data_IF_013513357893
#
_entry.id   IF_013513357893
#
_cell.length_a   1.000
_cell.length_b   1.000
_cell.length_c   1.000
_cell.angle_alpha   90.00
_cell.angle_beta   90.00
_cell.angle_gamma   90.00
#
_symmetry.space_group_name_H-M   'P 1'
#
loop_
_entity.id
_entity.type
_entity.pdbx_description
1 polymer ?
#
# COMPACT_ATOMS: atom_id res chain seq x y z
N UNK A 1 -30.74 21.56 -9.97
CA UNK A 1 -30.62 20.27 -10.96
C UNK A 1 -30.25 19.21 -9.84
N UNK A 2 -30.80 18.61 -9.22
CA UNK A 2 -30.47 17.50 -8.40
C UNK A 2 -29.10 16.62 -9.29
N UNK A 3 -27.65 16.56 -8.22
CA UNK A 3 -26.46 15.86 -8.60
C UNK A 3 -27.03 14.35 -9.14
N UNK A 4 -26.62 13.69 -10.32
CA UNK A 4 -26.71 12.88 -10.61
C UNK A 4 -26.35 11.66 -9.65
N UNK A 5 -25.21 11.48 -8.87
CA UNK A 5 -24.25 11.04 -7.78
C UNK A 5 -25.34 11.02 -6.53
N UNK A 6 -25.78 11.95 -6.50
CA UNK A 6 -26.92 11.75 -5.11
C UNK A 6 -28.15 11.00 -5.46
N UNK A 7 -28.74 11.30 -6.38
CA UNK A 7 -29.68 10.15 -7.07
C UNK A 7 -29.17 8.96 -6.89
N UNK A 8 -28.29 8.86 -7.53
CA UNK A 8 -27.24 7.14 -7.68
C UNK A 8 -27.29 7.15 -6.08
N UNK A 9 -26.82 7.38 -5.53
CA UNK A 9 -26.32 7.20 -3.71
C UNK A 9 -27.81 6.86 -2.88
N UNK A 10 -28.37 7.45 -3.28
CA UNK A 10 -30.48 7.38 -3.01
C UNK A 10 -30.87 6.13 -3.37
N UNK A 11 -30.16 5.36 -4.55
CA UNK A 11 -31.10 3.69 -4.76
C UNK A 11 -30.57 2.75 -4.30
N UNK A 12 -31.39 1.56 -4.08
CA UNK A 12 -30.92 0.49 -3.14
C UNK A 12 -29.30 -0.09 -3.72
N UNK A 13 -29.23 -0.18 -5.24
CA UNK A 13 -27.32 -0.76 -5.41
C UNK A 13 -26.62 0.25 -4.95
N UNK A 14 -27.11 1.73 -4.48
CA UNK A 14 -25.87 3.20 -4.68
C UNK A 14 -26.15 2.62 -3.35
N UNK A 15 -26.73 2.69 -1.99
CA UNK A 15 -26.52 2.71 -1.13
C UNK A 15 -25.51 1.28 -0.61
N UNK A 16 -26.16 0.16 -1.31
CA UNK A 16 -25.40 -0.88 -0.99
C UNK A 16 -23.85 -0.59 -1.39
N UNK A 17 -23.87 -0.29 -2.35
CA UNK A 17 -22.13 0.17 -3.05
C UNK A 17 -21.14 1.02 -1.65
N UNK A 18 -22.21 2.16 -1.38
CA UNK A 18 -21.33 3.35 -0.26
C UNK A 18 -21.41 2.59 0.76
N UNK A 19 -22.03 1.80 1.22
CA UNK A 19 -21.71 1.71 3.02
C UNK A 19 -20.67 0.71 2.96
N UNK A 20 -19.93 0.12 1.83
CA UNK A 20 -19.02 -0.37 1.76
C UNK A 20 -17.94 0.37 0.90
N UNK A 21 -17.79 0.82 0.41
CA UNK A 21 -16.97 1.56 -0.22
C UNK A 21 -16.52 3.61 -0.17
N UNK A 22 -17.31 3.84 0.97
CA UNK A 22 -17.97 5.07 1.17
C UNK A 22 -18.54 5.91 -0.26
N UNK A 23 -18.45 7.31 -0.04
CA UNK A 23 -18.78 7.93 -1.23
C UNK A 23 -17.72 8.19 -2.49
N UNK A 24 -18.34 7.76 -3.63
CA UNK A 24 -17.62 7.91 -5.12
C UNK A 24 -16.40 8.88 -4.60
N UNK A 25 -15.20 8.85 -4.42
CA UNK A 25 -14.01 9.98 -4.49
C UNK A 25 -12.90 9.63 -4.95
N UNK A 26 -12.99 9.48 -6.57
CA UNK A 26 -12.26 8.42 -7.43
C UNK A 26 -10.70 9.54 -7.15
N UNK A 27 -9.37 8.52 -6.87
CA UNK A 27 -7.84 9.21 -6.75
C UNK A 27 -7.88 9.27 -8.19
N UNK A 28 -7.56 10.06 -8.72
CA UNK A 28 -6.52 9.70 -10.13
C UNK A 28 -5.06 8.97 -10.14
N UNK A 29 -5.51 7.74 -10.94
CA UNK A 29 -4.50 6.90 -10.53
C UNK A 29 -3.53 7.17 -11.74
N UNK A 30 -1.87 7.34 -10.69
CA UNK A 30 -0.59 7.44 -11.26
C UNK A 30 -1.02 6.59 -12.56
N UNK A 31 0.70 6.74 -13.14
CA UNK A 31 0.36 6.32 -14.93
C UNK A 31 2.12 6.28 -15.03
N UNK A 32 2.71 5.59 -15.21
CA UNK A 32 3.80 5.72 -16.30
C UNK A 32 3.67 6.89 -17.31
N UNK A 33 4.71 7.68 -17.39
CA UNK A 33 4.96 8.11 -19.05
C UNK A 33 6.55 8.55 -18.67
N UNK A 34 7.27 8.71 -20.23
CA UNK A 34 8.55 9.36 -19.79
C UNK A 34 8.94 10.47 -18.93
N UNK A 35 8.08 11.38 -18.82
CA UNK A 35 8.33 12.24 -18.03
C UNK A 35 8.18 11.81 -16.05
N UNK A 36 7.22 11.11 -16.12
CA UNK A 36 7.59 9.80 -14.39
C UNK A 36 7.28 8.65 -14.62
N UNK A 37 8.66 8.33 -15.18
CA UNK A 37 9.35 6.92 -15.19
C UNK A 37 9.23 5.86 -14.13
N UNK A 38 9.35 6.29 -12.57
CA UNK A 38 9.41 5.84 -11.63
C UNK A 38 8.70 6.33 -10.57
N UNK A 39 8.22 5.75 -9.58
CA UNK A 39 7.41 6.38 -8.44
C UNK A 39 7.96 7.06 -7.45
N UNK A 40 6.94 7.93 -6.73
CA UNK A 40 7.88 9.42 -6.06
C UNK A 40 7.96 8.95 -4.00
N UNK A 41 8.84 8.98 -3.62
CA UNK A 41 8.79 8.62 -2.17
C UNK A 41 9.48 7.37 -1.76
N UNK A 42 9.65 6.90 -0.88
CA UNK A 42 10.26 5.90 -0.19
C UNK A 42 9.55 4.10 -0.41
N UNK A 43 10.15 3.67 -0.55
CA UNK A 43 9.92 1.97 -0.37
C UNK A 43 10.24 1.61 1.09
N UNK A 44 9.15 1.05 1.98
CA UNK A 44 9.22 0.44 2.50
C UNK A 44 9.10 -0.99 2.82
N UNK A 45 10.65 -1.53 2.97
CA UNK A 45 10.90 -3.26 3.38
C UNK A 45 10.54 -3.96 4.41
N UNK A 46 9.61 -4.67 5.12
CA UNK A 46 9.43 -5.35 6.18
C UNK A 46 9.76 -6.52 5.79
N UNK A 47 10.67 -7.73 6.88
CA UNK A 47 10.40 -9.06 6.42
C UNK A 47 9.56 -9.42 8.08
N UNK A 48 8.56 -10.42 8.15
CA UNK A 48 8.05 -11.19 8.56
C UNK A 48 9.27 -12.10 9.04
N UNK A 49 9.32 -12.57 10.38
CA UNK A 49 9.86 -13.82 10.67
C UNK A 49 11.93 -13.64 9.99
N UNK A 50 12.41 -14.67 10.32
CA UNK A 50 13.40 -14.94 9.58
C UNK A 50 13.79 -15.76 8.25
N UNK A 51 13.44 -14.73 7.36
CA UNK A 51 13.59 -15.18 5.52
C UNK A 51 14.59 -15.25 5.58
N UNK A 52 15.17 -16.59 4.75
CA UNK A 52 16.11 -17.02 3.46
C UNK A 52 16.40 -15.59 3.00
N UNK A 53 15.05 -14.72 2.40
CA UNK A 53 15.25 -14.04 1.20
C UNK A 53 15.91 -13.12 1.08
N UNK A 54 15.93 -12.58 3.07
CA UNK A 54 16.06 -11.30 3.15
C UNK A 54 17.07 -10.32 2.36
N UNK A 55 18.15 -11.17 2.03
CA UNK A 55 19.16 -9.99 1.61
C UNK A 55 19.18 -10.57 -0.09
N UNK A 56 18.76 -11.61 -0.80
CA UNK A 56 17.82 -11.26 -2.00
C UNK A 56 17.22 -9.88 -2.68
N UNK A 57 16.28 -10.12 -1.90
CA UNK A 57 14.91 -9.15 -1.92
C UNK A 57 15.43 -7.69 -1.90
N UNK A 58 16.23 -6.63 -0.60
CA UNK A 58 16.63 -6.36 -0.38
C UNK A 58 17.83 -5.55 -1.32
N UNK A 59 18.91 -6.66 -2.26
CA UNK A 59 19.46 -6.40 -3.37
C UNK A 59 18.29 -6.17 -4.11
N UNK A 60 17.33 -6.97 -4.52
CA UNK A 60 16.29 -6.57 -5.85
C UNK A 60 15.89 -5.26 -5.49
N UNK A 61 15.32 -4.94 -4.41
CA UNK A 61 14.75 -3.28 -4.35
C UNK A 61 15.71 -2.60 -4.25
N UNK A 62 16.60 -2.51 -4.11
CA UNK A 62 17.72 -1.71 -4.26
C UNK A 62 17.71 -0.90 -5.82
N UNK A 63 17.57 -1.98 -7.19
CA UNK A 63 17.97 -1.76 -8.19
C UNK A 63 16.53 -0.47 -8.93
N UNK A 64 15.17 -0.54 -7.75
CA UNK A 64 14.06 0.52 -8.37
C UNK A 64 14.57 2.03 -7.93
N UNK A 65 15.59 2.05 -7.47
CA UNK A 65 16.32 3.22 -7.83
C UNK A 65 15.11 4.37 -6.27
N UNK A 66 14.73 3.95 -5.59
CA UNK A 66 13.77 4.08 -4.53
C UNK A 66 14.89 4.19 -3.21
N UNK A 67 14.37 5.10 -2.33
CA UNK A 67 15.11 5.12 -1.00
C UNK A 67 14.33 3.76 -0.42
N UNK A 68 14.87 2.78 0.26
CA UNK A 68 14.56 1.59 0.50
C UNK A 68 15.24 1.89 2.50
N UNK A 69 13.64 1.59 3.24
CA UNK A 69 13.55 1.79 4.46
C UNK A 69 13.20 0.59 5.07
N UNK A 70 13.83 0.23 6.22
CA UNK A 70 12.60 -0.22 7.54
C UNK A 70 11.92 -0.16 8.20
N UNK A 71 12.00 1.31 8.47
CA UNK A 71 10.72 2.15 9.00
C UNK A 71 10.53 3.43 8.65
N UNK A 72 9.12 3.82 9.14
CA UNK A 72 9.26 5.09 8.76
C UNK A 72 9.77 6.12 9.74
N UNK A 73 10.71 6.95 9.29
CA UNK A 73 11.00 8.01 10.58
C UNK A 73 10.33 8.90 11.17
N UNK A 74 10.20 8.79 12.27
CA UNK A 74 8.70 9.40 12.87
C UNK A 74 9.10 11.01 12.66
N UNK A 75 7.72 11.29 11.52
CA UNK A 75 7.20 12.53 11.40
C UNK A 75 6.03 12.57 10.40
N UNK A 76 4.72 12.62 10.76
CA UNK A 76 3.32 12.14 9.95
C UNK A 76 3.46 12.71 8.49
N UNK A 77 4.50 12.97 7.87
CA UNK A 77 4.69 13.68 6.81
C UNK A 77 4.90 12.47 5.28
N UNK A 78 5.60 11.53 5.74
CA UNK A 78 6.43 10.70 4.85
C UNK A 78 5.37 9.95 4.59
N UNK A 79 5.01 10.32 3.04
CA UNK A 79 4.30 9.00 2.29
C UNK A 79 4.73 7.85 1.52
N UNK A 80 5.23 6.89 1.83
CA UNK A 80 5.92 5.95 1.31
C UNK A 80 4.84 5.68 0.06
N UNK A 81 5.95 5.62 -1.09
CA UNK A 81 5.53 5.01 -2.70
C UNK A 81 5.00 3.56 -2.61
N UNK A 82 5.89 2.58 -1.69
CA UNK A 82 5.10 1.40 -1.80
C UNK A 82 5.37 0.98 -0.14
N UNK A 83 5.10 -0.79 -0.30
CA UNK A 83 5.21 -1.16 1.09
C UNK A 83 5.44 -2.53 0.40
N UNK A 84 6.88 -3.42 0.84
CA UNK A 84 6.64 -4.74 0.50
C UNK A 84 7.42 -5.04 2.04
N UNK A 85 6.08 -6.25 2.18
CA UNK A 85 6.23 -7.44 3.08
C UNK A 85 6.49 -8.53 2.75
N UNK A 86 8.05 -9.21 2.98
CA UNK A 86 8.48 -10.32 2.85
C UNK A 86 7.58 -11.32 4.49
N UNK A 87 6.96 -12.17 4.03
CA UNK A 87 5.97 -13.09 4.77
C UNK A 87 6.45 -14.53 4.48
N UNK A 88 7.55 -14.50 3.85
CA UNK A 88 7.70 -16.50 2.98
C UNK A 88 8.07 -17.02 4.61
N UNK A 89 8.82 -16.51 6.26
CA UNK A 89 8.71 -17.30 7.01
C UNK A 89 7.75 -17.51 7.93
N UNK A 90 5.99 -17.03 7.35
CA UNK A 90 4.98 -16.75 7.81
C UNK A 90 4.17 -18.52 7.59
N UNK A 91 4.59 -19.53 8.58
CA UNK A 91 3.92 -20.69 8.18
C UNK A 91 3.25 -21.50 8.98
N UNK A 92 2.33 -20.18 9.96
CA UNK A 92 1.15 -21.00 11.07
C UNK A 92 0.34 -19.33 11.05
N UNK A 93 -0.77 -19.54 11.75
CA UNK A 93 -1.72 -18.37 12.60
C UNK A 93 -1.12 -17.73 13.38
N UNK A 94 -0.62 -18.08 13.84
CA UNK A 94 0.42 -17.30 15.47
C UNK A 94 1.40 -16.22 14.63
N UNK A 95 2.21 -16.79 13.47
CA UNK A 95 3.28 -15.90 12.98
C UNK A 95 2.58 -14.57 12.45
N UNK A 96 1.44 -14.46 12.21
CA UNK A 96 0.75 -13.43 11.26
C UNK A 96 0.96 -12.34 12.60
N UNK A 97 0.69 -12.33 13.44
CA UNK A 97 1.09 -11.59 14.14
C UNK A 97 2.34 -10.51 13.82
N UNK A 98 3.12 -11.08 13.26
CA UNK A 98 4.65 -10.42 12.74
C UNK A 98 4.32 -9.70 11.43
N UNK A 99 3.33 -10.11 10.45
CA UNK A 99 3.05 -8.88 9.34
C UNK A 99 2.21 -8.00 10.39
N UNK A 100 1.19 -8.21 11.12
CA UNK A 100 0.38 -6.97 11.35
C UNK A 100 1.06 -5.98 12.16
N UNK A 101 2.34 -6.63 13.04
CA UNK A 101 3.23 -5.45 14.01
C UNK A 101 4.33 -4.73 12.22
N UNK A 102 4.28 -5.43 11.38
CA UNK A 102 4.86 -4.19 10.38
C UNK A 102 4.26 -3.48 9.75
N UNK A 103 3.00 -3.64 9.75
CA UNK A 103 1.69 -2.70 8.89
C UNK A 103 1.13 -1.57 9.98
N UNK A 104 0.88 -1.77 11.42
CA UNK A 104 -0.01 -0.74 12.19
C UNK A 104 1.12 -0.38 13.15
#
# INVERSE_FOLDING_TARGET
MADRYLNFTGTAPGRFLTRRLGLPQPAPLRRWSPERPSLEGQLLHFTAGTSAHRKELSELLARTGLDVRGSLSGGGADRPAGIVVDATAVTGPDALAEVHAALH
#
